data_IF_713403181916
#
_entry.id   IF_713403181916
#
_cell.length_a   1.000
_cell.length_b   1.000
_cell.length_c   1.000
_cell.angle_alpha   90.00
_cell.angle_beta   90.00
_cell.angle_gamma   90.00
#
_symmetry.space_group_name_H-M   'P 1'
#
loop_
_entity.id
_entity.type
_entity.pdbx_description
1 polymer ?
#
# COMPACT_ATOMS: atom_id res chain seq x y z
N UNK A 1 -14.17 -12.32 9.32
CA UNK A 1 -13.60 -12.28 7.47
C UNK A 1 -14.10 -11.14 6.95
N UNK A 2 -13.11 -10.75 5.84
CA UNK A 2 -12.64 -10.05 5.31
C UNK A 2 -12.90 -10.57 3.97
N UNK A 3 -14.09 -9.75 3.53
CA UNK A 3 -14.62 -10.67 2.16
C UNK A 3 -13.23 -9.81 0.83
N UNK A 4 -12.34 -10.57 0.59
CA UNK A 4 -11.55 -9.87 -0.38
C UNK A 4 -11.88 -10.37 -1.80
N UNK A 5 -11.54 -9.40 -2.83
CA UNK A 5 -11.69 -10.79 -4.30
C UNK A 5 -10.92 -11.27 -4.57
N UNK A 6 -11.00 -12.04 -6.01
CA UNK A 6 -10.39 -13.24 -6.27
C UNK A 6 -8.94 -12.96 -6.42
N UNK A 7 -7.93 -13.90 -5.53
CA UNK A 7 -6.83 -13.30 -5.66
C UNK A 7 -5.75 -13.18 -6.79
N UNK A 8 -6.08 -13.85 -8.05
CA UNK A 8 -6.03 -13.36 -9.59
C UNK A 8 -5.69 -11.87 -9.69
N UNK A 9 -7.09 -11.56 -9.33
CA UNK A 9 -7.96 -10.33 -9.90
C UNK A 9 -6.53 -8.91 -8.97
N UNK A 10 -6.72 -9.55 -7.42
CA UNK A 10 -5.69 -8.88 -6.67
C UNK A 10 -4.17 -8.65 -7.30
N UNK A 11 -3.74 -9.86 -7.17
CA UNK A 11 -2.17 -9.68 -7.76
C UNK A 11 -1.64 -8.63 -8.57
N UNK A 12 -3.14 -9.21 -9.97
CA UNK A 12 -3.01 -8.57 -10.99
C UNK A 12 -3.35 -7.05 -11.25
N UNK A 13 -3.71 -6.37 -10.21
CA UNK A 13 -4.31 -5.29 -9.96
C UNK A 13 -3.20 -4.74 -9.68
N UNK A 14 -2.61 -5.04 -8.29
CA UNK A 14 -1.85 -4.36 -7.70
C UNK A 14 -0.41 -4.66 -8.78
N UNK A 15 -0.46 -5.20 -9.63
CA UNK A 15 0.66 -5.59 -10.32
C UNK A 15 2.02 -5.39 -9.89
N UNK A 16 1.83 -7.00 -9.07
CA UNK A 16 2.76 -7.09 -8.29
C UNK A 16 3.77 -7.96 -8.88
N UNK A 17 3.41 -8.74 -9.98
CA UNK A 17 4.16 -9.16 -10.96
C UNK A 17 5.65 -8.06 -11.38
N UNK A 18 5.10 -6.80 -11.64
CA UNK A 18 6.27 -5.94 -12.11
C UNK A 18 7.33 -5.60 -11.06
N UNK A 19 7.12 -6.04 -9.30
CA UNK A 19 7.70 -5.56 -9.04
C UNK A 19 9.14 -6.66 -8.76
N UNK A 20 10.44 -5.72 -8.12
CA UNK A 20 11.80 -6.90 -8.07
C UNK A 20 11.47 -7.59 -6.57
N UNK A 21 10.90 -6.46 -5.83
CA UNK A 21 11.21 -7.03 -4.27
C UNK A 21 10.38 -6.10 -3.48
N UNK A 22 9.23 -6.85 -2.83
CA UNK A 22 7.62 -6.32 -2.06
C UNK A 22 7.83 -6.41 -0.77
N UNK A 23 7.40 -5.51 0.00
CA UNK A 23 7.12 -5.63 1.57
C UNK A 23 5.93 -5.65 1.54
N UNK A 24 5.13 -6.24 2.41
CA UNK A 24 3.64 -6.18 2.90
C UNK A 24 3.90 -5.89 4.98
N UNK A 25 3.60 -4.83 5.29
CA UNK A 25 3.44 -3.75 6.41
C UNK A 25 1.68 -4.35 6.66
N UNK A 26 1.81 -4.90 8.19
CA UNK A 26 0.61 -5.04 8.47
C UNK A 26 -0.67 -5.52 7.98
N UNK A 27 -0.76 -6.40 6.87
CA UNK A 27 -1.32 -7.17 5.76
C UNK A 27 -1.97 -8.31 6.67
N UNK A 28 -3.29 -8.49 6.46
CA UNK A 28 -3.94 -9.86 7.37
C UNK A 28 -3.18 -10.88 6.58
N UNK A 29 -3.53 -12.09 6.96
CA UNK A 29 -2.37 -13.51 6.57
C UNK A 29 -3.23 -13.78 5.26
N UNK A 30 -4.63 -13.72 5.02
CA UNK A 30 -4.92 -13.40 4.10
C UNK A 30 -4.16 -13.00 2.98
N UNK A 31 -4.48 -12.00 2.92
CA UNK A 31 -3.60 -11.10 1.87
C UNK A 31 -2.62 -11.46 1.45
N UNK A 32 -1.64 -11.82 2.95
CA UNK A 32 -0.05 -11.82 2.75
C UNK A 32 -0.05 -13.48 1.61
N UNK A 33 -1.13 -14.27 1.89
CA UNK A 33 -1.10 -15.69 1.52
C UNK A 33 -1.28 -15.41 -0.16
N UNK A 34 -2.54 -14.34 -0.44
CA UNK A 34 -2.66 -14.60 -1.41
C UNK A 34 -1.51 -13.96 -2.72
N UNK A 35 -0.82 -12.66 -1.94
CA UNK A 35 0.32 -12.34 -3.09
C UNK A 35 1.28 -13.04 -2.62
N UNK A 36 1.77 -13.87 -2.01
CA UNK A 36 2.94 -14.63 -2.02
C UNK A 36 2.58 -15.79 -2.90
N UNK A 37 1.29 -16.20 -2.94
CA UNK A 37 0.67 -17.61 -3.83
C UNK A 37 0.51 -17.39 -5.40
N UNK A 38 -0.20 -16.50 -5.70
CA UNK A 38 -0.43 -15.99 -7.04
C UNK A 38 0.04 -15.11 -8.04
N UNK A 39 1.31 -14.63 -7.76
CA UNK A 39 2.16 -14.02 -8.08
C UNK A 39 2.96 -14.63 -9.60
N UNK A 40 2.91 -14.30 -10.88
CA UNK A 40 3.84 -14.95 -11.29
C UNK A 40 4.38 -14.28 -12.31
N UNK A 41 5.76 -14.51 -12.80
CA UNK A 41 6.58 -15.05 -12.02
C UNK A 41 6.93 -14.73 -10.39
N UNK A 42 7.04 -15.72 -9.48
CA UNK A 42 6.78 -14.99 -7.96
C UNK A 42 7.93 -14.04 -7.92
N UNK A 43 7.60 -13.45 -6.99
CA UNK A 43 8.66 -12.09 -6.15
C UNK A 43 8.61 -12.22 -4.93
N UNK A 44 10.51 -12.42 -4.91
CA UNK A 44 10.31 -11.97 -3.06
C UNK A 44 9.68 -10.70 -3.04
N UNK A 45 8.59 -11.59 -1.28
CA UNK A 45 8.15 -10.83 -0.49
C UNK A 45 8.15 -10.77 0.88
N UNK A 46 8.35 -9.86 1.43
CA UNK A 46 8.98 -9.52 3.27
C UNK A 46 7.49 -9.25 3.32
N UNK A 47 7.21 -10.09 5.04
CA UNK A 47 6.21 -9.48 5.77
C UNK A 47 6.59 -8.59 7.01
N UNK A 48 6.00 -7.58 7.61
CA UNK A 48 6.59 -6.98 8.66
C UNK A 48 5.32 -6.36 9.38
N UNK A 49 5.28 -6.19 10.31
CA UNK A 49 4.27 -5.30 11.55
C UNK A 49 5.19 -3.76 11.39
N UNK A 50 4.07 -2.91 11.68
CA UNK A 50 4.22 -1.32 11.25
C UNK A 50 4.86 -1.29 12.09
N UNK A 51 5.23 -1.27 13.51
CA UNK A 51 6.00 -0.93 14.48
C UNK A 51 7.68 -1.46 14.49
N UNK A 52 7.88 -2.51 13.34
CA UNK A 52 9.06 -3.41 13.23
C UNK A 52 9.24 -2.55 11.87
N UNK A 53 8.65 -1.42 11.05
CA UNK A 53 9.35 -0.97 9.90
C UNK A 53 10.30 -0.50 10.15
N UNK A 54 10.70 0.04 11.12
CA UNK A 54 11.91 0.93 11.31
C UNK A 54 13.23 0.24 11.55
N UNK A 55 13.11 -0.98 11.28
CA UNK A 55 13.90 -1.81 11.63
C UNK A 55 14.45 -2.57 10.44
N UNK A 56 13.65 -2.27 9.77
CA UNK A 56 13.72 -2.93 8.55
C UNK A 56 15.17 -1.89 7.81
N UNK A 57 16.07 -2.56 6.67
CA UNK A 57 16.77 -1.58 6.61
C UNK A 57 17.00 -2.02 4.97
N UNK A 58 16.66 -2.76 4.01
CA UNK A 58 16.14 -2.73 2.92
C UNK A 58 15.14 -1.94 2.18
N UNK A 59 15.57 -1.61 1.05
CA UNK A 59 13.91 -0.48 0.24
C UNK A 59 13.36 -1.79 -0.89
N UNK A 60 12.17 -1.03 -0.90
CA UNK A 60 11.78 -2.08 -2.15
C UNK A 60 10.79 -1.11 -2.88
N UNK A 61 10.58 -2.07 -4.65
CA UNK A 61 10.25 -1.24 -4.99
C UNK A 61 8.53 -1.34 -5.03
N UNK A 62 8.05 -2.21 -4.36
CA UNK A 62 6.50 -2.55 -3.73
C UNK A 62 6.24 -2.26 -2.53
N UNK A 63 5.52 -1.69 -1.84
CA UNK A 63 5.34 -1.63 -0.85
C UNK A 63 3.71 -1.89 -0.34
N UNK A 64 3.30 -2.37 0.23
CA UNK A 64 1.92 -2.29 0.60
C UNK A 64 1.95 -2.25 2.16
N UNK A 65 1.38 -1.15 2.80
CA UNK A 65 1.06 -0.79 3.89
C UNK A 65 -0.08 -1.10 4.15
N UNK A 66 -1.18 -1.44 5.05
CA UNK A 66 -2.16 -2.05 5.90
C UNK A 66 -2.31 -0.67 6.67
N UNK A 67 -3.50 0.29 6.70
CA UNK A 67 -3.85 1.18 7.65
C UNK A 67 -5.05 1.56 7.68
N UNK A 68 -5.82 1.27 8.46
CA UNK A 68 -7.18 1.41 8.57
C UNK A 68 -7.61 3.03 9.41
N UNK A 69 -6.51 3.31 10.88
CA UNK A 69 -6.96 4.36 11.65
C UNK A 69 -6.21 5.38 10.73
N UNK A 70 -6.90 6.39 10.91
CA UNK A 70 -5.85 7.39 11.05
C UNK A 70 -4.87 8.14 12.52
N UNK A 71 -5.49 7.90 12.96
CA UNK A 71 -4.74 7.77 14.76
C UNK A 71 -3.54 7.30 14.28
N UNK A 72 -2.52 8.19 14.81
CA UNK A 72 -1.49 7.29 14.59
C UNK A 72 -0.71 6.77 13.66
N UNK A 73 -1.64 7.30 12.45
CA UNK A 73 -0.66 6.68 10.89
C UNK A 73 0.84 7.02 10.14
N UNK A 74 0.79 8.38 10.80
CA UNK A 74 1.70 9.18 10.28
C UNK A 74 3.29 8.87 10.42
N UNK A 75 3.39 8.50 11.57
CA UNK A 75 5.02 7.59 11.52
C UNK A 75 4.88 6.20 10.78
N UNK A 76 3.63 5.83 10.54
CA UNK A 76 3.60 4.19 9.58
C UNK A 76 4.31 4.78 8.03
N UNK A 77 3.11 6.24 7.86
CA UNK A 77 3.47 6.33 6.60
C UNK A 77 4.82 6.74 6.18
N UNK A 78 5.32 7.78 7.33
CA UNK A 78 6.61 8.50 6.77
C UNK A 78 7.72 7.48 6.88
N UNK A 79 7.66 5.95 7.83
CA UNK A 79 8.53 4.99 7.71
C UNK A 79 8.58 4.32 6.67
N UNK A 80 7.34 4.33 5.42
CA UNK A 80 6.75 3.21 4.41
C UNK A 80 7.47 4.16 3.77
N UNK A 81 8.07 5.49 3.17
CA UNK A 81 8.48 6.31 2.24
C UNK A 81 9.69 6.05 2.57
N UNK A 82 10.42 6.08 3.98
CA UNK A 82 11.90 5.59 3.68
C UNK A 82 12.21 4.21 3.48
N UNK A 83 11.47 3.37 3.16
CA UNK A 83 12.04 2.20 2.71
C UNK A 83 11.24 2.09 1.21
N UNK A 84 10.78 3.02 0.06
CA UNK A 84 10.74 2.89 -0.82
C UNK A 84 11.86 3.03 -1.75
N UNK A 85 12.06 2.21 -2.70
CA UNK A 85 13.36 2.18 -3.49
C UNK A 85 12.66 3.74 -4.52
N UNK A 86 14.06 4.27 -5.65
CA UNK A 86 13.52 5.36 -6.41
C UNK A 86 12.56 4.74 -7.51
N UNK A 87 11.46 5.24 -7.92
CA UNK A 87 10.65 4.74 -8.71
C UNK A 87 9.94 3.74 -8.16
N UNK A 88 9.91 3.19 -6.83
CA UNK A 88 9.16 2.21 -6.89
C UNK A 88 7.27 2.79 -5.97
N UNK A 89 6.79 2.18 -6.05
CA UNK A 89 4.79 2.27 -5.97
C UNK A 89 4.56 1.97 -4.24
N UNK A 90 3.71 2.57 -4.05
CA UNK A 90 3.63 2.41 -2.42
C UNK A 90 2.07 2.33 -2.58
N UNK A 91 1.58 1.42 -1.91
CA UNK A 91 0.12 0.65 -1.82
C UNK A 91 -0.28 1.32 -0.48
N UNK A 92 -1.53 1.87 0.09
CA UNK A 92 -1.62 1.80 1.14
C UNK A 92 -2.95 1.76 1.45
N UNK A 93 -3.38 0.65 2.01
CA UNK A 93 -4.52 0.03 1.38
C UNK A 93 -5.59 0.44 3.10
N UNK A 94 -6.77 1.40 2.60
CA UNK A 94 -7.06 1.71 3.79
C UNK A 94 -8.83 1.03 3.77
N UNK A 95 -9.77 0.87 5.16
CA UNK A 95 -11.14 0.98 4.89
C UNK A 95 -11.82 2.12 4.17
N UNK A 96 -12.77 1.19 3.55
CA UNK A 96 -14.00 2.34 3.02
C UNK A 96 -14.81 3.36 3.76
N UNK A 97 -15.12 3.86 3.73
CA UNK A 97 -15.50 5.02 4.92
C UNK A 97 -16.79 4.71 5.48
N UNK A 98 -17.97 4.66 4.42
CA UNK A 98 -19.18 4.20 4.34
C UNK A 98 -19.32 3.08 4.65
N UNK A 99 -18.66 2.04 4.64
CA UNK A 99 -19.26 0.50 4.92
C UNK A 99 -19.07 0.21 6.56
N UNK A 100 -20.07 -0.64 6.42
CA UNK A 100 -19.87 -1.88 7.69
C UNK A 100 -18.99 -2.78 7.68
N UNK A 101 -18.15 -3.40 8.63
CA UNK A 101 -17.50 -4.78 8.33
C UNK A 101 -15.79 -4.28 8.98
N UNK A 102 -15.12 -3.29 8.68
CA UNK A 102 -13.68 -3.08 8.99
C UNK A 102 -14.20 -2.50 10.70
N UNK A 103 -13.01 -3.04 11.35
CA UNK A 103 -12.66 -3.08 12.82
C UNK A 103 -12.70 -1.10 13.31
N UNK A 104 -12.04 -1.11 12.37
CA UNK A 104 -11.68 0.59 12.46
C UNK A 104 -13.10 1.64 12.35
N UNK A 105 -13.78 2.54 13.37
CA UNK A 105 -15.17 3.26 13.65
C UNK A 105 -14.72 3.90 11.76
N UNK A 106 -15.82 4.52 11.43
CA UNK A 106 -16.04 5.01 10.39
C UNK A 106 -15.08 6.91 10.68
N UNK A 107 -15.15 7.20 11.36
CA UNK A 107 -14.44 8.21 11.47
C UNK A 107 -13.62 8.38 11.90
N UNK A 108 -12.58 7.27 12.35
CA UNK A 108 -11.56 7.23 12.60
C UNK A 108 -10.33 6.75 10.82
N UNK A 109 -11.50 6.24 10.17
CA UNK A 109 -10.63 5.56 8.66
C UNK A 109 -9.87 7.02 8.03
N UNK A 110 -8.91 6.22 7.76
CA UNK A 110 -7.88 7.13 6.77
C UNK A 110 -8.60 7.16 5.18
N UNK A 111 -8.55 8.16 4.90
CA UNK A 111 -9.05 8.72 3.53
C UNK A 111 -8.33 9.15 2.72
N UNK A 112 -8.37 9.34 1.63
CA UNK A 112 -7.81 9.73 0.51
C UNK A 112 -6.84 10.95 0.71
N UNK A 113 -7.49 11.98 1.27
CA UNK A 113 -7.72 13.19 1.23
C UNK A 113 -6.66 13.44 2.61
N UNK A 114 -6.25 12.46 3.46
CA UNK A 114 -5.39 12.27 4.45
C UNK A 114 -3.91 12.13 3.88
N UNK A 115 -3.63 11.06 2.89
CA UNK A 115 -2.66 10.44 2.52
C UNK A 115 -2.19 11.14 1.46
N UNK A 116 -3.09 12.04 0.76
CA UNK A 116 -3.03 13.12 -0.16
C UNK A 116 -1.74 14.15 0.74
N UNK A 117 -1.72 14.30 2.05
CA UNK A 117 -1.87 15.51 2.51
C UNK A 117 -0.49 15.03 3.56
N UNK A 118 -0.80 13.79 3.80
CA UNK A 118 0.46 13.46 4.38
C UNK A 118 1.97 13.08 3.88
N UNK A 119 1.47 12.84 2.36
CA UNK A 119 2.62 12.35 1.17
C UNK A 119 2.80 13.40 0.32
N UNK A 120 2.29 14.79 0.68
CA UNK A 120 2.31 15.87 -0.35
C UNK A 120 4.25 16.51 -0.19
N UNK A 121 4.66 16.09 1.05
CA UNK A 121 6.11 16.84 1.57
C UNK A 121 6.84 15.95 0.62
N UNK A 122 6.31 14.53 0.45
CA UNK A 122 7.23 13.63 -0.02
C UNK A 122 7.63 13.43 -1.50
N UNK A 123 6.90 14.41 -2.74
CA UNK A 123 6.87 14.89 -3.66
C UNK A 123 5.49 13.09 -4.09
N UNK A 124 5.17 12.56 -3.36
CA UNK A 124 4.43 11.53 -3.80
C UNK A 124 2.84 11.90 -4.26
N UNK A 125 2.50 11.46 -5.44
CA UNK A 125 0.97 11.57 -6.01
C UNK A 125 0.35 10.19 -5.81
N UNK A 126 -1.32 10.27 -6.05
CA UNK A 126 -1.90 8.98 -5.75
C UNK A 126 -2.46 8.91 -7.37
N UNK A 127 -2.30 8.37 -8.61
CA UNK A 127 -2.26 7.66 -9.85
C UNK A 127 -3.08 6.37 -9.86
N UNK A 128 -3.02 6.03 -8.85
CA UNK A 128 -4.58 4.28 -9.14
C UNK A 128 -5.07 4.07 -7.84
N UNK A 129 -6.12 3.53 -7.73
CA UNK A 129 -6.69 3.05 -6.97
C UNK A 129 -7.49 1.41 -7.09
N UNK A 130 -7.52 0.56 -6.24
CA UNK A 130 -7.87 -1.20 -6.60
C UNK A 130 -8.75 -1.48 -5.00
N UNK A 131 -10.10 -1.57 -5.55
CA UNK A 131 -10.55 -2.46 -4.76
C UNK A 131 -10.36 -3.49 -4.55
N UNK A 132 -9.80 -4.12 -3.11
CA UNK A 132 -9.63 -5.36 -2.36
C UNK A 132 -10.37 -6.12 -1.76
N UNK A 133 -11.39 -5.76 -1.80
CA UNK A 133 -12.40 -6.73 -0.85
C UNK A 133 -13.76 -5.52 -0.73
N UNK A 134 -15.09 -5.63 -0.40
CA UNK A 134 -16.05 -5.42 -0.02
C UNK A 134 -15.93 -4.05 0.66
N UNK A 135 -14.63 -4.40 1.66
CA UNK A 135 -14.64 -3.18 2.67
C UNK A 135 -13.32 -2.64 2.98
N UNK A 136 -12.32 -2.71 1.63
CA UNK A 136 -11.35 -2.21 1.77
C UNK A 136 -10.77 -1.92 0.08
N UNK A 137 -10.10 -0.60 0.12
CA UNK A 137 -9.06 -0.12 -1.32
C UNK A 137 -7.85 0.13 -0.69
N UNK A 138 -7.05 -0.03 -1.83
CA UNK A 138 -5.57 0.36 -1.90
C UNK A 138 -5.51 2.06 -2.85
N UNK A 139 -4.51 2.02 -2.55
CA UNK A 139 -4.21 3.40 -3.28
C UNK A 139 -2.78 3.67 -3.63
N UNK A 140 -2.32 4.02 -4.92
CA UNK A 140 -0.85 3.71 -5.16
C UNK A 140 -0.48 5.26 -5.32
N UNK A 141 0.63 5.35 -4.73
CA UNK A 141 1.63 6.38 -4.27
C UNK A 141 2.77 6.62 -5.33
N UNK A 142 3.63 7.14 -5.94
CA UNK A 142 4.46 7.19 -6.77
C UNK A 142 4.90 8.67 -6.74
N UNK A 143 6.37 8.93 -7.15
CA UNK A 143 6.86 9.95 -7.40
C UNK A 143 6.88 10.13 -8.89
N UNK A 144 6.03 11.26 -9.49
CA UNK A 144 6.07 11.57 -10.96
C UNK A 144 6.86 12.08 -11.68
N UNK A 145 7.58 11.98 -12.53
CA UNK A 145 8.47 11.96 -13.56
C UNK A 145 8.74 13.50 -13.80
N UNK A 146 9.53 14.06 -12.97
CA UNK A 146 10.09 15.56 -13.21
C UNK A 146 9.44 16.26 -14.16
N UNK A 147 8.73 17.20 -14.89
CA UNK A 147 8.54 18.08 -15.91
C UNK A 147 8.98 18.65 -16.59
N UNK A 148 9.09 18.49 -17.73
CA UNK A 148 10.31 19.24 -18.49
C UNK A 148 11.33 18.48 -18.52
N UNK A 149 11.82 17.20 -17.97
CA UNK A 149 12.45 16.52 -18.08
C UNK A 149 12.48 15.51 -19.37
N UNK A 150 11.56 14.84 -19.77
CA UNK A 150 11.09 14.33 -20.62
C UNK A 150 10.52 15.05 -22.14
N UNK A 151 10.32 16.63 -21.43
CA UNK A 151 10.34 17.08 -22.46
C UNK A 151 11.35 17.63 -23.12
N UNK A 152 12.51 17.44 -23.24
CA UNK A 152 13.73 17.96 -24.07
C UNK A 152 14.64 17.12 -24.83
#
# INVERSE_FOLDING_TARGET
>A
MIPFRGPAEIVDRLELAAATKALLVDAPPELRSILAADSAPPVPVEATAAEAIRSVKDRFDFILLWQEDRVGSQANLAAAVKRLSPGGRLWIATALRKVQGPRTPAVHRLGLEDLEKAFARDGLVCDREVRLSAWHTAYRFVRPEPAGRGGR
#
